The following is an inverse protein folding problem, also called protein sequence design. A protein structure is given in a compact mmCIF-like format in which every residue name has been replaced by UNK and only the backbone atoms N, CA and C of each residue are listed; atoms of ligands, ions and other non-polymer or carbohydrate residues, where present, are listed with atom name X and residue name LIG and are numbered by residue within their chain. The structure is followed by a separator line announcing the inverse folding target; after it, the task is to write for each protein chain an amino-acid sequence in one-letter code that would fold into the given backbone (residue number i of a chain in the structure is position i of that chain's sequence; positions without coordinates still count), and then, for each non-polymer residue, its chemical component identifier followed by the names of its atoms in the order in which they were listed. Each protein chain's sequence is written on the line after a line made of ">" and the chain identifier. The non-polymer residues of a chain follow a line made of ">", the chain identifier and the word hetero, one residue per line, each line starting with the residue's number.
data_IF_672375125172
#
_entry.id   IF_672375125172
#
_cell.length_a   1.000
_cell.length_b   1.000
_cell.length_c   1.000
_cell.angle_alpha   90.00
_cell.angle_beta   90.00
_cell.angle_gamma   90.00
#
_symmetry.space_group_name_H-M   'P 1'
#
loop_
_entity.id
_entity.type
_entity.pdbx_description
1 polymer ?
#
# COMPACT_ATOMS: atom_id res chain seq x y z
N UNK A 1 -37.94 8.69 2.51
CA UNK A 1 -37.05 9.48 2.70
C UNK A 1 -35.79 8.68 2.88
N UNK A 2 -34.82 8.90 2.14
CA UNK A 2 -33.49 7.99 2.73
C UNK A 2 -32.64 7.79 4.13
N UNK A 3 -32.28 6.89 4.50
CA UNK A 3 -31.52 6.81 5.80
C UNK A 3 -30.33 7.49 5.79
N UNK A 4 -29.42 7.81 4.82
CA UNK A 4 -28.51 8.31 4.57
C UNK A 4 -28.60 9.59 4.43
N UNK A 5 -27.27 10.56 4.42
CA UNK A 5 -27.10 11.44 3.73
C UNK A 5 -26.24 11.71 2.53
N UNK A 6 -26.53 12.85 1.50
CA UNK A 6 -26.24 12.84 0.51
C UNK A 6 -25.13 14.31 0.74
N UNK A 7 -24.33 13.71 -0.36
CA UNK A 7 -22.79 14.86 -0.55
C UNK A 7 -22.58 14.91 -1.72
N UNK A 8 -22.00 16.08 -2.56
CA UNK A 8 -21.51 16.20 -3.88
C UNK A 8 -20.06 16.48 -3.36
N UNK A 9 -19.20 15.79 -4.17
CA UNK A 9 -17.82 15.73 -4.35
C UNK A 9 -17.28 15.83 -5.91
N UNK A 10 -16.56 17.39 -6.24
CA UNK A 10 -15.92 17.28 -6.62
C UNK A 10 -14.08 17.33 -7.35
N UNK A 11 -13.93 16.69 -8.03
CA UNK A 11 -12.50 15.84 -8.13
C UNK A 11 -11.97 16.83 -9.26
N UNK A 12 -11.13 17.41 -8.91
CA UNK A 12 -10.13 17.45 -10.15
C UNK A 12 -8.74 16.84 -10.03
N UNK A 13 -8.46 16.39 -11.36
CA UNK A 13 -7.29 15.36 -11.61
C UNK A 13 -5.95 17.06 -11.38
N UNK A 14 -5.02 16.01 -10.67
CA UNK A 14 -3.66 16.43 -10.11
C UNK A 14 -2.53 15.97 -11.04
N UNK A 15 -1.76 17.05 -11.29
CA UNK A 15 -0.16 15.77 -11.57
C UNK A 15 0.00 14.97 -10.49
N UNK A 16 0.25 13.78 -11.22
CA UNK A 16 1.11 12.63 -9.80
C UNK A 16 2.03 13.45 -9.62
N UNK A 17 2.31 13.46 -8.28
CA UNK A 17 4.00 14.15 -7.65
C UNK A 17 5.54 13.09 -8.01
N UNK A 18 4.43 11.55 -8.22
CA UNK A 18 5.55 10.67 -9.00
C UNK A 18 5.05 9.76 -9.64
N UNK A 19 5.50 9.02 -11.13
CA UNK A 19 4.35 8.32 -11.56
C UNK A 19 4.39 6.62 -10.92
N UNK A 20 3.32 6.16 -11.19
CA UNK A 20 3.02 4.46 -10.30
C UNK A 20 4.16 3.56 -11.47
N UNK A 21 4.50 3.06 -11.01
CA UNK A 21 6.12 2.38 -11.94
C UNK A 21 5.14 1.17 -12.40
N UNK A 22 4.52 0.25 -11.44
CA UNK A 22 3.61 -0.85 -11.88
C UNK A 22 2.28 -0.99 -11.40
N UNK A 23 1.03 0.34 -12.37
CA UNK A 23 -0.10 0.10 -11.48
C UNK A 23 -1.30 -1.17 -11.43
N UNK A 24 -0.57 -2.50 -11.72
CA UNK A 24 -1.09 -3.57 -11.61
C UNK A 24 -0.76 -4.03 -10.27
N UNK A 25 0.35 -4.26 -9.48
CA UNK A 25 1.42 -4.44 -8.64
C UNK A 25 0.58 -3.11 -7.79
N UNK A 26 0.45 -2.19 -7.46
CA UNK A 26 0.35 -1.30 -6.95
C UNK A 26 -1.09 -1.22 -6.58
N UNK A 27 -2.39 -1.22 -7.77
CA UNK A 27 -3.33 -1.93 -7.25
C UNK A 27 -3.74 -3.07 -6.49
N UNK A 28 -2.87 -4.22 -6.62
CA UNK A 28 -3.09 -5.32 -5.82
C UNK A 28 -2.52 -5.14 -4.83
N UNK A 29 -1.75 -4.60 -4.25
CA UNK A 29 -0.87 -4.44 -2.87
C UNK A 29 -2.05 -3.05 -1.78
N UNK A 30 -2.36 -2.51 -2.83
CA UNK A 30 -3.38 -1.64 -1.69
C UNK A 30 -4.42 -2.26 -1.68
N UNK A 31 -5.30 -2.91 -2.54
CA UNK A 31 -5.92 -3.63 -2.43
C UNK A 31 -6.01 -4.89 -1.16
N UNK A 32 -4.94 -5.61 -0.91
CA UNK A 32 -4.16 -6.38 -0.41
C UNK A 32 -4.09 -5.75 1.36
N UNK A 33 -3.63 -4.43 1.20
CA UNK A 33 -3.29 -3.64 2.56
C UNK A 33 -4.79 -3.18 3.32
N UNK A 34 -5.52 -3.01 2.11
CA UNK A 34 -6.96 -2.83 2.73
C UNK A 34 -8.24 -3.70 2.92
N UNK A 35 -7.55 -5.22 2.62
CA UNK A 35 -8.53 -6.21 2.56
C UNK A 35 -8.98 -6.45 4.12
N UNK A 36 -8.51 -6.29 5.32
CA UNK A 36 -9.11 -6.43 6.83
C UNK A 36 -8.88 -4.69 7.32
N UNK A 37 -10.10 -4.58 7.80
CA UNK A 37 -9.90 -3.39 8.86
C UNK A 37 -9.54 -3.20 9.95
N UNK A 38 -8.54 -2.28 10.29
CA UNK A 38 -7.61 -2.79 11.69
C UNK A 38 -5.90 -3.51 11.85
N UNK A 39 -6.52 -4.52 10.35
CA UNK A 39 -4.96 -5.08 11.03
C UNK A 39 -4.12 -4.58 10.21
N UNK A 40 -2.62 -4.56 11.20
CA UNK A 40 -1.53 -4.03 10.88
C UNK A 40 -1.22 -5.00 9.34
N UNK A 41 -0.33 -3.56 8.50
CA UNK A 41 0.01 -3.71 7.22
C UNK A 41 0.73 -5.00 6.89
N UNK A 42 1.57 -5.47 7.81
CA UNK A 42 2.57 -6.61 8.15
C UNK A 42 1.45 -8.24 7.78
N UNK A 43 0.47 -8.54 8.54
CA UNK A 43 -0.64 -9.45 8.29
C UNK A 43 -1.40 -8.85 7.19
N UNK A 44 -1.63 -8.49 6.92
CA UNK A 44 -2.55 -8.04 5.66
C UNK A 44 -1.29 -8.17 4.10
N UNK A 45 -0.38 -7.80 3.78
CA UNK A 45 0.86 -8.08 2.71
C UNK A 45 1.85 -9.82 3.22
N UNK A 46 1.47 -10.10 4.60
CA UNK A 46 2.33 -11.34 4.72
C UNK A 46 2.21 -12.68 3.43
N UNK A 47 1.06 -12.39 2.94
CA UNK A 47 0.68 -13.32 1.60
C UNK A 47 1.40 -12.66 0.29
N UNK A 48 2.48 -11.50 0.05
CA UNK A 48 3.19 -11.47 -1.00
C UNK A 48 4.48 -11.35 -0.59
N UNK A 49 4.95 -11.14 0.51
CA UNK A 49 6.31 -11.17 0.79
C UNK A 49 6.64 -11.93 2.49
N UNK A 50 7.57 -12.65 2.63
CA UNK A 50 8.11 -13.15 3.76
C UNK A 50 7.53 -12.21 4.95
N UNK A 51 7.29 -12.35 6.27
CA UNK A 51 6.97 -10.86 6.91
C UNK A 51 8.41 -10.54 7.68
N UNK A 52 9.67 -11.15 7.71
CA UNK A 52 10.63 -10.43 8.55
C UNK A 52 10.43 -9.79 7.00
N UNK A 53 11.19 -10.21 5.72
CA UNK A 53 11.44 -8.80 4.73
C UNK A 53 10.74 -7.85 4.72
N UNK A 54 9.44 -7.64 4.74
CA UNK A 54 8.53 -7.00 4.77
C UNK A 54 8.66 -5.77 6.08
N UNK A 55 8.81 -6.14 7.37
CA UNK A 55 9.35 -5.23 8.79
C UNK A 55 10.61 -4.80 8.37
N UNK A 56 11.58 -5.42 7.77
CA UNK A 56 12.65 -4.81 7.26
C UNK A 56 12.50 -3.66 6.23
N UNK A 57 11.97 -3.90 5.51
CA UNK A 57 11.33 -2.88 4.42
C UNK A 57 10.64 -1.72 4.81
N UNK A 58 9.43 -1.85 5.63
CA UNK A 58 8.17 -0.86 6.52
C UNK A 58 10.19 0.12 7.57
N UNK A 59 10.53 -0.60 7.77
CA UNK A 59 11.75 0.20 8.80
C UNK A 59 12.76 0.87 7.78
N UNK A 60 13.39 0.48 6.76
CA UNK A 60 13.81 1.25 5.79
C UNK A 60 13.58 2.26 5.25
N UNK A 61 11.82 2.53 5.26
CA UNK A 61 10.85 3.37 5.13
C UNK A 61 10.21 4.84 6.08
N UNK A 62 10.91 4.34 6.99
CA UNK A 62 10.47 4.78 8.30
C UNK A 62 8.99 4.53 8.81
N UNK A 63 8.62 3.63 8.03
CA UNK A 63 6.93 3.17 8.68
C UNK A 63 7.37 2.08 9.98
N UNK A 64 6.30 2.48 11.23
CA UNK A 64 6.09 1.70 12.16
C UNK A 64 5.66 0.55 11.94
N UNK A 65 6.54 -0.85 12.64
CA UNK A 65 6.47 -1.79 12.29
C UNK A 65 4.59 -2.14 12.34
N UNK A 66 3.84 -1.97 13.42
CA UNK A 66 2.55 -1.80 13.91
C UNK A 66 1.62 -0.80 12.96
N UNK A 67 2.15 -0.13 11.87
CA UNK A 67 1.12 0.79 11.08
C UNK A 67 -0.33 0.21 10.46
N UNK A 68 -0.93 0.57 10.41
CA UNK A 68 -2.03 0.07 9.58
C UNK A 68 -2.01 0.26 8.45
N UNK A 69 -2.14 0.25 7.06
CA UNK A 69 -2.55 0.54 5.76
C UNK A 69 -3.37 2.41 5.81
N UNK A 70 -4.29 2.35 6.94
CA UNK A 70 -4.93 3.79 6.83
C UNK A 70 -3.82 4.73 7.28
N UNK A 71 -2.97 4.27 8.30
CA UNK A 71 -1.57 5.27 8.67
C UNK A 71 -0.57 5.73 8.16
N UNK A 72 -0.30 5.05 6.62
CA UNK A 72 0.74 5.04 5.36
C UNK A 72 -0.17 6.19 4.32
N UNK A 73 1.10 7.38 4.23
CA UNK A 73 0.98 8.83 3.62
C UNK A 73 0.53 8.04 1.99
N UNK A 74 0.27 8.68 0.85
CA UNK A 74 0.73 8.57 -0.58
C UNK A 74 1.68 8.01 -0.94
N UNK A 75 3.16 9.00 -0.63
CA UNK A 75 4.46 8.84 -0.97
C UNK A 75 5.26 7.16 -0.19
N UNK A 76 4.44 7.21 0.64
CA UNK A 76 5.22 5.93 2.14
C UNK A 76 4.31 4.61 1.13
N UNK A 77 3.21 4.48 0.05
CA UNK A 77 2.58 3.74 -0.29
C UNK A 77 3.39 3.17 -1.90
N UNK A 78 3.74 4.83 -2.70
CA UNK A 78 4.99 3.95 -3.52
C UNK A 78 6.06 3.48 -3.01
N UNK A 79 6.57 4.58 -1.84
CA UNK A 79 7.74 3.67 -1.58
C UNK A 79 8.01 1.98 -1.49
N UNK A 80 6.78 1.78 -0.87
CA UNK A 80 6.25 0.35 -0.40
C UNK A 80 6.62 -0.71 -1.50
N UNK A 81 5.25 -0.04 -2.16
CA UNK A 81 5.56 -1.14 -4.22
C UNK A 81 6.65 -0.82 -4.66
N UNK A 82 7.35 0.12 -4.48
CA UNK A 82 8.48 0.06 -5.10
C UNK A 82 9.43 -0.85 -4.83
N UNK A 83 9.37 -0.94 -3.48
CA UNK A 83 10.65 -1.80 -2.42
C UNK A 83 9.87 -3.18 -2.96
N UNK A 84 8.56 -3.34 -2.76
CA UNK A 84 7.64 -4.90 -2.99
C UNK A 84 8.05 -4.87 -4.52
N UNK A 85 8.60 -4.15 -5.76
CA UNK A 85 8.82 -4.75 -6.84
C UNK A 85 10.32 -4.92 -7.27
N UNK A 86 11.14 -4.34 -6.26
CA UNK A 86 12.90 -4.70 -6.26
C UNK A 86 12.77 -6.32 -5.73
N UNK A 87 11.65 -6.46 -4.72
CA UNK A 87 12.16 -8.03 -3.70
C UNK A 87 11.38 -9.03 -4.59
N UNK A 88 10.42 -8.57 -5.40
CA UNK A 88 9.58 -9.84 -6.01
C UNK A 88 10.84 -10.39 -7.60
N UNK A 89 11.43 -8.80 -8.12
CA UNK A 89 12.30 -9.60 -9.07
C UNK A 89 13.80 -9.76 -8.86
N UNK A 90 14.26 -9.41 -8.06
CA UNK A 90 14.94 -10.25 -6.53
C UNK A 90 15.27 -12.03 -6.23
N UNK A 91 14.18 -11.87 -6.16
CA UNK A 91 14.02 -13.73 -5.53
C UNK A 91 13.01 -14.61 -6.60
N UNK A 92 13.21 -13.83 -8.13
CA UNK A 92 12.95 -14.99 -9.33
C UNK A 92 11.71 -14.94 -9.40
N UNK A 93 10.39 -14.50 -8.97
CA UNK A 93 9.28 -14.89 -8.78
C UNK A 93 8.62 -14.57 -10.32
N UNK A 94 9.65 -13.50 -11.47
CA UNK A 94 8.77 -13.51 -12.55
C UNK A 94 8.50 -14.91 -13.49
#
# INVERSE_FOLDING_TARGET
>A
RPKVDSAVVCLSPRAPQRPVRDPQLFDRVLTLGFATRRKMLRNNLGAVVPRDRLLELLQAHNIHPNARAEDLSIPQWLDVVDALQQLLAADGFC
#
